data_IF_614268875401
#
_entry.id   IF_614268875401
#
_cell.length_a   1.000
_cell.length_b   1.000
_cell.length_c   1.000
_cell.angle_alpha   90.00
_cell.angle_beta   90.00
_cell.angle_gamma   90.00
#
_symmetry.space_group_name_H-M   'P 1'
#
loop_
_entity.id
_entity.type
_entity.pdbx_description
1 polymer ?
#
# COMPACT_ATOMS: atom_id res chain seq x y z
N UNK A 1 -1.36 19.00 11.57
CA UNK A 1 -1.11 19.70 10.24
C UNK A 1 -0.52 20.26 10.41
N UNK A 2 0.74 20.07 10.13
CA UNK A 2 1.67 21.76 9.42
C UNK A 2 1.02 22.57 8.47
N UNK A 3 0.79 22.97 8.41
CA UNK A 3 0.02 23.93 6.90
C UNK A 3 1.84 24.62 6.45
N UNK A 4 1.73 23.36 5.06
CA UNK A 4 2.73 23.96 4.43
C UNK A 4 2.70 24.77 3.33
N UNK A 5 3.76 25.72 3.33
CA UNK A 5 3.15 27.02 3.13
C UNK A 5 3.49 26.85 1.76
N UNK A 6 2.53 27.81 0.40
CA UNK A 6 2.28 27.32 -0.53
C UNK A 6 3.75 27.47 -1.58
N UNK A 7 3.48 26.42 -2.54
CA UNK A 7 4.75 26.89 -3.56
C UNK A 7 4.64 28.44 -4.02
N UNK A 8 5.82 28.94 -4.53
CA UNK A 8 5.89 30.26 -5.04
C UNK A 8 5.58 30.06 -6.35
N UNK A 9 4.63 31.02 -6.74
CA UNK A 9 4.23 31.26 -8.17
C UNK A 9 5.30 31.14 -8.97
N UNK A 10 5.85 31.10 -10.11
CA UNK A 10 6.22 30.94 -11.44
C UNK A 10 6.19 32.80 -11.69
N UNK A 11 7.58 33.62 -11.83
CA UNK A 11 8.03 34.58 -12.00
C UNK A 11 9.59 34.39 -13.09
N UNK A 12 9.16 35.91 -14.07
CA UNK A 12 10.31 36.05 -15.04
C UNK A 12 11.25 36.58 -14.39
N UNK A 13 12.45 36.60 -14.05
CA UNK A 13 13.56 38.10 -13.84
C UNK A 13 13.48 39.00 -14.88
N UNK A 14 13.36 40.17 -14.28
CA UNK A 14 13.03 41.62 -15.25
C UNK A 14 14.70 42.13 -15.67
N UNK A 15 15.39 40.99 -15.84
CA UNK A 15 16.96 41.08 -16.88
C UNK A 15 17.15 40.55 -17.68
N UNK A 16 18.33 41.07 -18.70
CA UNK A 16 18.79 39.94 -19.30
C UNK A 16 20.22 39.10 -19.14
N UNK A 17 20.58 39.94 -17.98
CA UNK A 17 21.47 39.21 -17.19
C UNK A 17 22.08 37.62 -17.12
N UNK A 18 22.81 36.58 -17.69
CA UNK A 18 22.88 35.52 -17.72
C UNK A 18 22.90 35.05 -16.86
N UNK A 19 23.95 35.79 -15.40
CA UNK A 19 23.60 34.59 -14.13
C UNK A 19 22.42 34.83 -13.66
N UNK A 20 21.52 35.39 -13.47
CA UNK A 20 20.52 35.64 -13.19
C UNK A 20 19.05 34.70 -14.04
N UNK A 21 19.42 34.66 -15.09
CA UNK A 21 18.56 33.35 -15.72
C UNK A 21 19.51 32.22 -15.86
N UNK A 22 20.53 31.62 -15.59
CA UNK A 22 20.94 30.91 -14.72
C UNK A 22 20.34 30.35 -13.30
N UNK A 23 20.49 30.83 -12.54
CA UNK A 23 19.30 30.77 -11.33
C UNK A 23 17.99 30.69 -11.09
N UNK A 24 17.37 30.69 -12.51
CA UNK A 24 15.85 31.17 -12.40
C UNK A 24 15.24 30.02 -11.85
N UNK A 25 13.99 30.01 -11.25
CA UNK A 25 13.50 28.87 -10.22
C UNK A 25 13.89 28.70 -8.71
N UNK A 26 15.42 29.47 -8.82
CA UNK A 26 15.80 28.64 -7.20
C UNK A 26 15.21 29.28 -6.42
N UNK A 27 14.10 30.21 -6.30
CA UNK A 27 12.92 29.96 -5.22
C UNK A 27 12.33 28.97 -5.02
N UNK A 28 11.26 28.54 -6.27
CA UNK A 28 10.55 26.91 -6.08
C UNK A 28 11.69 26.08 -5.35
N UNK A 29 13.13 25.95 -6.18
CA UNK A 29 13.61 24.36 -5.92
C UNK A 29 14.28 24.70 -3.84
N UNK A 30 14.69 25.61 -3.79
CA UNK A 30 14.21 26.03 -2.24
C UNK A 30 13.37 25.71 -1.37
N UNK A 31 12.38 26.11 -1.70
CA UNK A 31 10.97 25.61 -1.08
C UNK A 31 10.97 24.06 -1.01
N UNK A 32 10.98 23.48 -2.43
CA UNK A 32 10.76 21.99 -2.58
C UNK A 32 11.66 21.83 -1.49
N UNK A 33 12.86 21.58 -1.41
CA UNK A 33 14.30 21.53 -0.78
C UNK A 33 14.10 21.32 0.55
N UNK A 34 12.44 22.23 1.30
CA UNK A 34 12.46 22.12 2.52
C UNK A 34 10.75 21.41 2.97
N UNK A 35 10.49 21.18 1.49
CA UNK A 35 9.60 20.02 1.73
C UNK A 35 9.81 18.46 1.55
N UNK A 36 11.05 18.15 1.46
CA UNK A 36 11.24 16.61 1.27
C UNK A 36 10.59 15.94 2.95
N UNK A 37 9.78 15.07 1.84
CA UNK A 37 9.03 13.93 3.18
C UNK A 37 9.98 12.62 2.81
N UNK A 38 10.37 12.30 3.76
CA UNK A 38 11.19 10.49 3.54
C UNK A 38 9.23 9.72 3.89
N UNK A 39 9.61 8.84 3.03
CA UNK A 39 8.64 7.72 2.97
C UNK A 39 9.22 6.67 3.93
N UNK A 40 7.62 6.49 4.85
CA UNK A 40 7.90 5.44 5.26
C UNK A 40 7.87 4.08 4.97
N UNK A 41 8.88 3.16 5.37
CA UNK A 41 8.69 1.42 4.90
C UNK A 41 7.50 0.71 4.88
N UNK A 42 7.67 -0.26 3.79
CA UNK A 42 6.21 -0.64 3.71
C UNK A 42 5.32 -0.73 4.70
N UNK A 43 3.60 -1.26 5.15
CA UNK A 43 3.46 -1.62 6.31
C UNK A 43 2.76 -3.09 6.33
N UNK A 44 2.59 -3.47 4.88
CA UNK A 44 1.82 -4.94 4.36
C UNK A 44 1.52 -5.97 5.09
N UNK A 45 3.30 -6.41 5.53
CA UNK A 45 3.72 -7.56 6.29
C UNK A 45 2.89 -7.90 7.54
N UNK A 46 2.93 -6.99 8.53
CA UNK A 46 2.18 -7.20 9.58
C UNK A 46 0.21 -7.74 9.06
N UNK A 47 -0.39 -7.43 8.48
CA UNK A 47 -1.90 -7.36 7.70
C UNK A 47 -1.74 -9.06 7.40
N UNK A 48 -0.43 -9.51 6.72
CA UNK A 48 -0.11 -10.93 5.97
C UNK A 48 -0.36 -11.89 6.81
N UNK A 49 0.77 -11.17 7.87
CA UNK A 49 1.01 -12.54 8.86
C UNK A 49 -0.16 -12.66 9.46
N UNK A 50 -1.05 -11.20 10.10
CA UNK A 50 -1.99 -11.69 11.05
C UNK A 50 -3.38 -12.66 9.88
N UNK A 51 -3.53 -12.51 8.67
CA UNK A 51 -4.45 -12.92 8.01
C UNK A 51 -3.92 -14.53 8.04
N UNK A 52 -2.24 -15.01 8.01
CA UNK A 52 -2.05 -16.22 7.79
C UNK A 52 -2.35 -16.76 8.94
N UNK A 53 -2.79 -16.36 10.40
CA UNK A 53 -2.66 -16.77 11.30
C UNK A 53 -4.40 -17.16 12.11
N UNK A 54 -5.40 -16.28 11.01
CA UNK A 54 -6.34 -16.65 10.98
C UNK A 54 -6.85 -17.93 10.39
N UNK A 55 -6.33 -17.79 8.90
CA UNK A 55 -6.20 -19.32 8.26
C UNK A 55 -5.92 -20.42 9.28
N UNK A 56 -4.85 -20.63 9.91
CA UNK A 56 -4.30 -21.35 10.58
C UNK A 56 -5.15 -21.87 11.50
N UNK A 57 -6.04 -21.05 12.72
CA UNK A 57 -7.00 -20.81 13.14
C UNK A 57 -8.18 -21.73 12.90
N UNK A 58 -8.72 -21.40 11.98
CA UNK A 58 -10.20 -21.90 10.89
C UNK A 58 -9.39 -23.40 10.39
N UNK A 59 -8.36 -23.83 10.36
CA UNK A 59 -7.79 -25.49 9.63
C UNK A 59 -7.93 -26.15 10.90
N UNK A 60 -8.19 -25.71 12.37
CA UNK A 60 -8.49 -26.57 13.41
C UNK A 60 -9.89 -27.59 13.62
N UNK A 61 -10.61 -26.75 12.81
CA UNK A 61 -12.32 -26.92 12.94
C UNK A 61 -12.59 -27.88 11.83
N UNK A 62 -11.37 -28.51 11.32
CA UNK A 62 -11.74 -29.56 10.21
C UNK A 62 -10.61 -30.67 9.83
N UNK A 63 -10.43 -31.34 11.03
CA UNK A 63 -9.00 -32.28 11.57
C UNK A 63 -9.74 -33.85 10.58
N UNK A 64 -10.47 -33.61 9.62
CA UNK A 64 -10.26 -34.45 8.00
C UNK A 64 -9.42 -34.41 6.89
N UNK A 65 -9.35 -33.04 7.12
CA UNK A 65 -8.61 -32.22 5.80
C UNK A 65 -7.18 -32.47 5.96
N UNK A 66 -6.73 -31.64 7.33
CA UNK A 66 -5.30 -32.05 8.01
C UNK A 66 -4.72 -33.71 7.47
N UNK A 67 -5.54 -34.67 7.90
CA UNK A 67 -5.22 -36.10 7.89
C UNK A 67 -5.69 -36.74 6.04
N UNK A 68 -6.05 -35.60 5.45
CA UNK A 68 -5.93 -35.79 3.55
C UNK A 68 -4.77 -35.63 2.99
N UNK A 69 -4.28 -34.16 3.73
CA UNK A 69 -2.78 -33.49 2.73
C UNK A 69 -1.76 -34.06 3.31
N UNK A 70 -1.79 -34.90 4.32
CA UNK A 70 -0.30 -34.81 4.94
C UNK A 70 0.07 -36.90 4.74
N UNK A 71 1.47 -36.71 4.04
CA UNK A 71 1.84 -38.10 3.63
C UNK A 71 2.13 -39.05 4.77
N UNK A 72 1.75 -40.17 4.60
CA UNK A 72 1.91 -41.27 5.54
C UNK A 72 3.01 -40.94 6.95
N UNK A 73 4.27 -40.38 6.28
CA UNK A 73 5.27 -40.15 7.11
C UNK A 73 4.97 -39.24 8.18
N UNK A 74 3.94 -38.04 8.25
CA UNK A 74 3.20 -37.25 9.77
C UNK A 74 3.01 -37.87 10.43
N UNK A 75 1.81 -38.71 10.24
CA UNK A 75 1.26 -39.62 11.10
C UNK A 75 1.88 -40.38 12.58
N UNK A 76 3.40 -40.83 11.94
CA UNK A 76 4.14 -41.59 12.73
C UNK A 76 5.14 -40.79 13.77
N UNK A 77 5.20 -39.40 13.31
CA UNK A 77 5.81 -38.96 14.35
C UNK A 77 4.99 -37.93 15.37
N UNK A 78 4.01 -37.96 15.37
CA UNK A 78 3.15 -36.77 16.71
C UNK A 78 2.67 -36.01 16.24
N UNK A 79 3.63 -34.93 14.94
CA UNK A 79 3.20 -33.80 14.37
C UNK A 79 1.36 -33.13 14.11
N UNK A 80 0.71 -34.72 14.30
CA UNK A 80 -0.55 -34.07 13.72
C UNK A 80 -1.16 -33.96 15.13
N UNK A 81 -0.75 -34.06 16.07
CA UNK A 81 -1.34 -33.88 17.47
C UNK A 81 -1.38 -32.66 17.59
N UNK A 82 -0.09 -31.84 17.97
CA UNK A 82 0.63 -30.75 17.93
C UNK A 82 0.03 -29.75 17.52
N UNK A 83 -0.45 -30.13 15.94
CA UNK A 83 -1.24 -28.83 15.24
C UNK A 83 -2.39 -28.79 15.27
N UNK A 84 -3.03 -29.79 15.88
CA UNK A 84 -4.34 -30.21 16.30
C UNK A 84 -5.06 -29.41 17.39
N UNK A 85 -3.85 -29.26 18.41
CA UNK A 85 -3.84 -28.46 19.89
C UNK A 85 -3.94 -27.49 19.75
N UNK A 86 -2.83 -27.07 19.10
CA UNK A 86 -2.44 -25.64 18.62
C UNK A 86 -3.73 -25.35 17.75
N UNK A 87 -4.52 -25.40 16.80
CA UNK A 87 -5.53 -25.33 15.73
C UNK A 87 -6.35 -24.76 17.35
N UNK A 88 -6.59 -25.89 17.83
CA UNK A 88 -7.91 -25.44 19.22
C UNK A 88 -7.42 -24.50 19.88
N UNK A 89 -6.84 -24.34 20.49
CA UNK A 89 -5.92 -23.55 21.25
C UNK A 89 -6.34 -21.88 20.76
N UNK A 90 -5.71 -22.20 19.09
CA UNK A 90 -6.04 -20.86 18.23
C UNK A 90 -7.69 -20.74 17.75
N UNK A 91 -8.76 -21.34 17.92
CA UNK A 91 -10.15 -21.26 17.65
C UNK A 91 -10.52 -20.86 18.92
N UNK A 92 -9.94 -21.04 20.10
CA UNK A 92 -10.57 -20.15 21.43
C UNK A 92 -10.15 -18.85 21.37
N UNK A 93 -8.90 -18.21 20.48
CA UNK A 93 -8.49 -17.41 20.36
C UNK A 93 -8.78 -16.19 19.05
N UNK A 94 -10.07 -16.68 18.17
CA UNK A 94 -10.10 -16.32 17.10
C UNK A 94 -10.83 -15.13 16.90
N UNK A 95 -11.41 -14.34 18.25
CA UNK A 95 -11.72 -13.23 18.44
C UNK A 95 -10.35 -12.18 18.50
N UNK A 96 -9.72 -12.61 19.05
CA UNK A 96 -7.99 -12.44 19.49
C UNK A 96 -7.39 -11.89 17.80
N UNK A 97 -7.27 -12.85 17.20
CA UNK A 97 -6.69 -13.05 16.47
C UNK A 97 -7.51 -11.56 14.90
N UNK A 98 -8.71 -11.47 14.84
CA UNK A 98 -9.66 -10.61 14.24
C UNK A 98 -8.85 -9.78 14.75
N UNK A 99 -9.03 -9.18 15.94
CA UNK A 99 -8.61 -7.51 16.56
C UNK A 99 -7.44 -7.58 15.96
N UNK A 100 -6.61 -8.22 16.25
CA UNK A 100 -5.00 -8.00 15.82
C UNK A 100 -4.77 -7.73 14.04
N UNK A 101 -5.67 -8.70 13.36
CA UNK A 101 -6.01 -8.16 11.70
C UNK A 101 -6.37 -7.36 11.69
N UNK A 102 -7.15 -6.70 12.50
CA UNK A 102 -8.03 -5.34 12.60
C UNK A 102 -6.81 -4.07 12.73
N UNK A 103 -6.42 -4.18 14.06
CA UNK A 103 -5.17 -3.08 14.47
C UNK A 103 -3.82 -2.94 13.23
N UNK A 104 -3.52 -4.16 12.44
CA UNK A 104 -2.95 -3.91 11.30
C UNK A 104 -2.96 -3.47 10.04
N UNK A 105 -4.86 -3.81 9.65
CA UNK A 105 -5.08 -3.14 8.48
C UNK A 105 -5.33 -1.62 9.45
N UNK A 106 -5.52 -1.38 10.39
CA UNK A 106 -5.72 0.27 11.10
C UNK A 106 -4.56 0.90 10.48
N UNK A 107 -2.81 0.11 11.02
CA UNK A 107 -1.87 0.97 10.63
C UNK A 107 -1.67 0.98 9.32
N UNK A 108 -1.74 -0.15 8.53
CA UNK A 108 -1.96 0.08 7.12
C UNK A 108 -2.78 0.92 6.18
N UNK A 109 -3.75 1.01 6.75
CA UNK A 109 -4.67 2.40 6.27
C UNK A 109 -4.19 3.91 6.54
N UNK A 110 -3.36 3.73 7.79
CA UNK A 110 -3.34 5.26 8.26
C UNK A 110 -1.33 5.25 6.85
N UNK A 111 -0.58 4.44 6.79
CA UNK A 111 0.35 4.22 6.03
C UNK A 111 -0.02 4.76 4.50
N UNK A 112 -1.03 4.33 4.14
CA UNK A 112 -2.19 4.84 2.56
C UNK A 112 -2.19 6.09 2.82
N UNK A 113 -2.84 6.59 3.62
CA UNK A 113 -2.87 7.79 4.16
C UNK A 113 -1.68 8.95 4.22
N UNK A 114 -0.79 8.65 4.48
CA UNK A 114 0.62 9.23 4.37
C UNK A 114 1.09 8.79 2.73
N UNK A 115 0.79 8.06 2.33
CA UNK A 115 1.47 7.88 1.16
C UNK A 115 1.21 8.98 0.42
N UNK A 116 -0.59 8.69 0.42
CA UNK A 116 -1.12 9.48 -0.73
C UNK A 116 -1.09 11.04 -0.62
N UNK A 117 -1.04 11.78 0.57
CA UNK A 117 -0.48 12.70 0.99
C UNK A 117 1.31 12.99 -0.22
N UNK A 118 2.11 12.31 -0.08
CA UNK A 118 3.33 12.22 -0.37
C UNK A 118 3.11 12.32 -1.86
N UNK A 119 2.15 11.40 -2.34
CA UNK A 119 1.86 11.40 -3.80
C UNK A 119 1.29 13.11 -4.40
N UNK A 120 0.74 13.48 -3.54
CA UNK A 120 -0.17 14.53 -3.73
C UNK A 120 0.87 16.22 -3.92
N UNK A 121 1.53 15.50 -2.91
CA UNK A 121 2.88 17.08 -2.94
C UNK A 121 3.92 16.53 -3.98
N UNK A 122 4.10 15.52 -4.21
CA UNK A 122 5.31 15.43 -5.11
C UNK A 122 4.69 15.68 -6.76
N UNK A 123 3.48 15.05 -6.84
CA UNK A 123 2.69 15.86 -8.11
C UNK A 123 2.21 17.12 -8.10
N UNK A 124 1.98 17.92 -7.04
CA UNK A 124 1.97 19.35 -6.79
C UNK A 124 3.20 20.18 -7.32
N UNK A 125 4.45 19.82 -6.42
CA UNK A 125 5.95 20.08 -7.20
C UNK A 125 6.09 19.79 -8.59
N UNK A 126 5.48 18.68 -9.26
CA UNK A 126 6.32 18.92 -11.02
C UNK A 126 5.11 19.55 -11.44
N UNK A 127 3.64 19.35 -11.26
CA UNK A 127 3.33 20.43 -11.69
C UNK A 127 3.61 22.32 -11.55
N UNK A 128 4.44 22.51 -10.33
CA UNK A 128 4.84 23.88 -10.24
C UNK A 128 5.97 23.67 -11.40
N UNK A 129 6.76 23.25 -10.96
CA UNK A 129 8.54 22.66 -11.67
C UNK A 129 7.95 23.32 -13.26
N UNK A 130 6.74 22.51 -14.03
CA UNK A 130 6.34 22.92 -15.24
C UNK A 130 5.64 24.29 -15.67
N UNK A 131 4.77 24.53 -14.82
CA UNK A 131 4.34 25.92 -14.95
C UNK A 131 5.70 27.27 -14.83
N UNK A 132 6.77 26.80 -14.22
CA UNK A 132 7.90 27.84 -13.97
C UNK A 132 8.93 27.51 -15.40
N UNK A 133 8.81 26.39 -15.98
CA UNK A 133 9.38 25.96 -17.37
C UNK A 133 9.15 26.36 -18.68
N UNK A 134 7.10 26.61 -18.21
CA UNK A 134 6.23 27.14 -19.40
C UNK A 134 6.80 28.42 -19.55
N UNK A 135 6.61 29.43 -18.30
CA UNK A 135 6.74 31.02 -18.39
C UNK A 135 8.23 30.86 -18.98
N UNK A 136 9.15 30.38 -18.44
CA UNK A 136 10.79 30.32 -19.20
C UNK A 136 10.76 30.51 -20.61
N UNK A 137 9.74 29.98 -21.22
CA UNK A 137 9.49 29.42 -22.49
C UNK A 137 9.02 30.93 -23.38
N UNK A 138 8.26 31.47 -22.94
CA UNK A 138 7.56 32.59 -23.20
C UNK A 138 8.16 33.65 -23.34
N UNK A 139 9.47 34.18 -22.41
CA UNK A 139 10.58 34.90 -22.44
C UNK A 139 11.73 34.53 -23.26
N UNK A 140 12.32 32.98 -24.03
CA UNK A 140 13.39 32.97 -24.44
C UNK A 140 13.63 33.72 -25.77
N UNK A 141 12.19 34.08 -26.59
CA UNK A 141 12.54 35.22 -28.03
C UNK A 141 12.74 36.36 -27.67
N UNK A 142 13.03 36.82 -26.53
CA UNK A 142 13.50 38.17 -25.93
C UNK A 142 14.46 38.50 -25.65
N UNK A 143 15.53 37.41 -25.42
CA UNK A 143 17.09 37.69 -25.39
C UNK A 143 18.09 37.18 -26.05
N UNK A 144 18.66 37.69 -25.61
CA UNK A 144 19.91 37.96 -26.79
C UNK A 144 20.77 36.03 -26.65
N UNK A 145 21.57 35.78 -27.42
CA UNK A 145 22.00 34.44 -27.46
C UNK A 145 22.60 33.84 -26.42
N UNK A 146 23.22 34.24 -25.42
CA UNK A 146 23.89 34.34 -24.59
C UNK A 146 22.86 33.97 -23.70
N UNK A 147 21.26 34.63 -22.96
CA UNK A 147 20.60 34.67 -22.31
C UNK A 147 19.57 33.21 -23.06
N UNK A 148 19.38 33.27 -23.84
CA UNK A 148 18.29 32.30 -24.74
C UNK A 148 19.28 30.97 -24.23
N UNK A 149 20.75 30.85 -24.00
CA UNK A 149 20.87 29.11 -23.44
C UNK A 149 21.03 29.52 -22.23
N UNK A 150 21.24 30.09 -21.11
CA UNK A 150 20.68 30.00 -20.15
C UNK A 150 19.71 30.06 -19.94
N UNK A 151 18.46 30.38 -20.08
CA UNK A 151 17.36 30.09 -19.58
C UNK A 151 16.67 28.72 -20.71
N UNK A 152 17.09 28.23 -21.64
CA UNK A 152 17.46 27.17 -22.33
C UNK A 152 17.52 25.94 -21.39
N UNK A 153 18.94 26.10 -20.94
CA UNK A 153 19.27 25.25 -20.11
C UNK A 153 18.67 24.82 -18.80
N UNK A 154 18.28 26.28 -18.09
CA UNK A 154 17.65 25.86 -16.88
C UNK A 154 16.54 25.64 -17.17
N UNK A 155 15.27 25.87 -18.30
CA UNK A 155 14.01 25.75 -18.51
C UNK A 155 14.29 23.73 -18.33
N UNK A 156 15.07 23.53 -18.92
CA UNK A 156 15.41 21.93 -19.59
C UNK A 156 15.47 21.38 -18.31
N UNK A 157 16.11 22.06 -17.21
CA UNK A 157 16.23 21.35 -15.93
C UNK A 157 15.53 21.37 -14.90
N UNK A 158 14.62 22.18 -15.09
CA UNK A 158 13.42 22.20 -14.67
C UNK A 158 12.64 21.45 -15.07
N UNK A 159 12.42 21.27 -16.25
CA UNK A 159 11.06 20.40 -17.12
C UNK A 159 12.02 18.46 -16.27
N UNK A 160 13.30 17.82 -16.27
CA UNK A 160 13.74 17.09 -16.07
C UNK A 160 13.27 16.39 -14.76
N UNK A 161 13.45 17.66 -13.55
CA UNK A 161 12.56 17.29 -12.22
C UNK A 161 11.38 17.08 -12.29
N UNK A 162 10.90 17.47 -13.12
CA UNK A 162 8.90 17.72 -13.26
C UNK A 162 8.84 16.27 -13.46
N UNK A 163 9.68 15.44 -14.63
CA UNK A 163 9.22 14.09 -14.84
C UNK A 163 9.77 13.38 -13.80
N UNK A 164 10.91 13.31 -12.83
CA UNK A 164 11.57 12.99 -12.23
C UNK A 164 10.36 12.74 -11.22
N UNK A 165 9.78 13.99 -10.78
CA UNK A 165 8.56 13.86 -9.11
C UNK A 165 7.70 13.65 -9.86
N UNK A 166 6.94 13.23 -11.24
CA UNK A 166 5.83 12.42 -11.36
C UNK A 166 6.42 10.71 -11.50
N UNK A 167 7.40 10.49 -11.92
CA UNK A 167 8.07 8.93 -11.92
C UNK A 167 7.74 8.28 -10.16
N UNK A 168 8.28 9.50 -9.26
CA UNK A 168 8.09 9.15 -8.34
C UNK A 168 6.88 8.71 -7.43
N UNK A 169 5.88 10.07 -7.78
CA UNK A 169 4.75 10.06 -7.48
C UNK A 169 3.96 8.89 -8.13
N UNK A 170 4.18 8.25 -9.13
CA UNK A 170 3.43 7.30 -9.77
C UNK A 170 3.77 5.68 -9.32
N UNK A 171 5.59 5.74 -9.24
CA UNK A 171 5.57 4.46 -7.95
C UNK A 171 5.19 4.28 -6.85
N UNK A 172 4.79 5.27 -5.92
CA UNK A 172 4.21 5.47 -4.75
C UNK A 172 2.58 5.14 -5.03
N UNK A 173 1.66 5.75 -6.32
CA UNK A 173 0.70 5.18 -6.87
C UNK A 173 0.41 3.85 -6.91
N UNK A 174 1.71 2.60 -7.38
CA UNK A 174 1.93 1.33 -7.67
C UNK A 174 2.05 0.76 -6.46
N UNK A 175 2.69 1.38 -5.22
CA UNK A 175 2.38 0.65 -3.90
C UNK A 175 0.98 0.83 -3.52
N UNK A 176 0.86 1.90 -3.25
CA UNK A 176 -0.84 2.61 -2.74
C UNK A 176 -1.87 1.45 -3.27
N UNK A 177 -1.86 1.49 -4.59
CA UNK A 177 -2.95 0.16 -5.03
C UNK A 177 -2.61 -1.17 -4.74
N UNK A 178 -1.60 -1.33 -4.75
CA UNK A 178 -1.11 -2.77 -3.75
C UNK A 178 -2.00 -2.78 -2.86
N UNK A 179 -1.27 -1.67 -1.54
CA UNK A 179 -2.00 -1.58 -0.07
C UNK A 179 -3.35 -1.81 -0.15
N UNK A 180 -4.49 -1.37 -1.16
CA UNK A 180 -5.51 -1.07 -1.32
C UNK A 180 -6.45 -2.25 -1.29
N UNK A 181 -5.89 -3.19 -2.49
CA UNK A 181 -6.01 -4.31 -2.77
C UNK A 181 -5.99 -4.87 -1.85
N UNK A 182 -4.73 -5.39 -0.50
CA UNK A 182 -4.77 -5.58 0.51
C UNK A 182 -5.87 -5.68 1.19
N UNK A 183 -6.05 -4.39 1.27
CA UNK A 183 -6.91 -3.85 2.68
C UNK A 183 -8.23 -4.23 2.22
N UNK A 184 -8.92 -4.63 0.70
CA UNK A 184 -10.19 -5.10 0.27
C UNK A 184 -10.39 -6.42 0.50
N UNK A 185 -9.17 -7.25 0.78
CA UNK A 185 -9.10 -8.49 0.71
C UNK A 185 -9.12 -8.81 2.41
N UNK A 186 -8.55 -7.87 3.36
CA UNK A 186 -8.86 -8.27 4.59
C UNK A 186 -10.22 -8.02 4.53
N UNK A 187 -11.07 -6.92 4.40
CA UNK A 187 -12.30 -6.55 4.33
C UNK A 187 -13.00 -8.10 4.19
N UNK A 188 -13.25 -8.34 2.85
CA UNK A 188 -13.53 -9.49 2.71
C UNK A 188 -13.45 -10.81 3.10
N UNK A 189 -12.41 -10.70 4.09
CA UNK A 189 -12.45 -11.53 4.63
C UNK A 189 -13.14 -11.65 6.24
N UNK A 190 -12.85 -10.05 6.71
CA UNK A 190 -13.28 -10.18 8.17
C UNK A 190 -14.87 -9.13 8.09
N UNK A 191 -15.40 -9.08 7.03
CA UNK A 191 -16.54 -8.55 6.81
C UNK A 191 -17.42 -9.55 6.41
N UNK A 192 -17.31 -10.35 5.74
CA UNK A 192 -18.32 -11.36 4.91
C UNK A 192 -18.15 -12.73 5.05
N UNK A 193 -16.51 -12.90 4.71
CA UNK A 193 -16.25 -14.83 4.99
C UNK A 193 -16.44 -15.53 6.12
N UNK A 194 -15.37 -14.67 7.54
CA UNK A 194 -15.34 -15.00 8.40
C UNK A 194 -16.60 -14.91 9.58
N UNK A 195 -17.58 -14.06 9.26
CA UNK A 195 -19.15 -14.18 9.76
C UNK A 195 -19.83 -15.26 9.68
N UNK A 196 -19.71 -15.59 8.33
CA UNK A 196 -20.59 -16.66 7.31
C UNK A 196 -19.92 -17.93 7.68
N UNK A 197 -18.28 -17.96 7.77
CA UNK A 197 -18.33 -19.29 8.50
C UNK A 197 -18.52 -20.03 9.75
N UNK A 198 -18.44 -18.51 10.97
CA UNK A 198 -18.91 -18.81 12.01
C UNK A 198 -20.18 -19.35 12.22
N UNK A 199 -21.33 -18.85 11.18
CA UNK A 199 -22.73 -18.95 11.18
C UNK A 199 -22.78 -20.64 10.98
N UNK A 200 -22.35 -21.55 9.79
CA UNK A 200 -22.49 -22.48 9.16
C UNK A 200 -21.83 -23.10 9.90
N UNK A 201 -20.53 -22.93 10.66
CA UNK A 201 -19.79 -23.76 11.47
C UNK A 201 -20.59 -24.34 12.83
N UNK A 202 -21.43 -22.90 13.70
CA UNK A 202 -22.78 -23.20 14.37
C UNK A 202 -23.41 -23.87 14.41
N UNK A 203 -24.03 -23.88 13.11
CA UNK A 203 -24.87 -24.00 12.60
C UNK A 203 -25.13 -25.61 12.38
N UNK A 204 -23.93 -25.88 11.94
CA UNK A 204 -23.56 -27.34 11.70
C UNK A 204 -23.32 -28.42 12.91
N UNK A 205 -22.92 -27.73 14.09
CA UNK A 205 -22.61 -28.28 15.75
C UNK A 205 -24.12 -28.06 16.32
N UNK A 206 -25.36 -27.27 15.94
CA UNK A 206 -26.68 -27.45 16.04
C UNK A 206 -27.76 -28.32 15.53
N UNK A 207 -26.80 -28.83 14.18
CA UNK A 207 -28.28 -29.34 13.87
C UNK A 207 -27.16 -30.66 12.80
N UNK A 208 -27.25 -31.65 12.72
CA UNK A 208 -26.22 -32.88 12.30
C UNK A 208 -26.59 -32.73 11.05
N UNK A 209 -26.02 -32.06 9.96
CA UNK A 209 -26.88 -32.06 8.57
C UNK A 209 -25.38 -31.25 7.78
N UNK A 210 -25.22 -32.56 7.08
CA UNK A 210 -24.08 -32.37 5.92
C UNK A 210 -23.88 -31.31 4.64
N UNK A 211 -25.37 -30.53 4.87
CA UNK A 211 -25.20 -29.81 3.62
C UNK A 211 -24.64 -28.42 4.12
N UNK A 212 -24.68 -28.30 5.90
CA UNK A 212 -24.23 -27.03 6.10
C UNK A 212 -22.57 -27.31 6.77
N UNK A 213 -21.95 -28.53 7.05
CA UNK A 213 -20.81 -28.59 6.80
C UNK A 213 -20.38 -28.25 5.99
N UNK A 214 -21.01 -28.33 4.11
CA UNK A 214 -19.78 -28.18 3.14
C UNK A 214 -20.15 -26.92 2.87
N UNK A 215 -20.87 -26.28 2.89
CA UNK A 215 -20.82 -24.77 3.49
C UNK A 215 -20.44 -23.99 4.02
N UNK A 216 -19.76 -24.77 5.54
CA UNK A 216 -18.59 -24.05 6.19
C UNK A 216 -17.10 -24.37 5.17
N UNK A 217 -16.77 -25.54 4.93
CA UNK A 217 -16.02 -26.03 4.57
C UNK A 217 -15.34 -25.22 2.70
N UNK A 218 -16.80 -25.39 2.01
CA UNK A 218 -16.36 -23.91 0.98
C UNK A 218 -16.28 -22.49 1.28
N UNK A 219 -16.51 -21.86 2.36
CA UNK A 219 -16.10 -20.31 2.79
C UNK A 219 -14.49 -20.22 3.48
N UNK A 220 -14.60 -21.64 3.79
CA UNK A 220 -12.84 -22.37 4.98
C UNK A 220 -11.83 -21.93 2.92
N UNK A 221 -12.07 -22.78 2.33
CA UNK A 221 -11.19 -22.49 0.98
C UNK A 221 -11.09 -21.48 0.59
N UNK A 222 -12.57 -20.53 0.42
CA UNK A 222 -12.50 -19.10 -0.22
C UNK A 222 -11.57 -18.50 1.09
N UNK A 223 -11.43 -18.69 2.39
CA UNK A 223 -10.30 -17.42 3.00
C UNK A 223 -9.27 -18.06 2.56
N UNK A 224 -8.78 -19.44 2.62
CA UNK A 224 -7.61 -19.64 2.63
C UNK A 224 -7.19 -19.17 1.35
N UNK A 225 -7.57 -18.93 -0.38
CA UNK A 225 -7.50 -19.08 -1.60
C UNK A 225 -6.94 -17.07 -1.34
N UNK A 226 -7.95 -16.30 -0.48
CA UNK A 226 -7.69 -15.13 -0.18
C UNK A 226 -6.45 -14.57 0.57
N UNK A 227 -6.16 -15.52 1.92
CA UNK A 227 -4.85 -15.45 2.12
C UNK A 227 -3.64 -16.08 1.38
N UNK A 228 -3.70 -16.95 0.45
CA UNK A 228 -2.63 -17.24 -0.39
C UNK A 228 -2.33 -16.05 -1.75
N UNK A 229 -3.31 -15.75 -2.15
CA UNK A 229 -3.50 -14.10 -2.83
C UNK A 229 -2.38 -13.03 -1.99
N UNK A 230 -3.12 -12.59 -0.91
CA UNK A 230 -2.17 -12.30 -0.35
C UNK A 230 -0.79 -11.95 0.32
N UNK A 231 -0.61 -13.87 0.35
CA UNK A 231 0.91 -13.78 0.72
C UNK A 231 2.10 -13.99 -0.43
N UNK A 232 0.92 -14.29 -1.74
CA UNK A 232 2.03 -14.30 -3.15
C UNK A 232 2.50 -12.93 -3.82
N UNK A 233 1.76 -11.90 -2.49
CA UNK A 233 2.41 -10.81 -3.43
C UNK A 233 3.82 -10.07 -2.26
N UNK A 234 3.70 -10.63 -1.19
CA UNK A 234 5.27 -10.74 -0.87
C UNK A 234 6.65 -11.26 -0.81
N UNK A 235 6.54 -12.21 -1.99
CA UNK A 235 7.63 -12.68 -2.47
C UNK A 235 7.92 -11.96 -4.29
#
# INVERSE_FOLDING_TARGET
>A
MTMQAPLPSPMLPDTAEVAVLADYGAPLLQALARCETALPPGAGEGLVAALARIALALQADNPTRIRQQESWWGRLLGRDVDREAEGRALQSQLGVLALRAREQAQHLQQHVQLRAMAIAEHSAAATALDAWAELATSRLTQLDAAGQAALSQRRDHLRRLATLRRLEAGQWQLLQDQDDVLLQRFARIHDVLLPAWRQAALADQAAAGAALAGKAATLHAQIDDEVAAAQARLR
#
